data_IF_514578702104
#
_entry.id   IF_514578702104
#
_cell.length_a   1.000
_cell.length_b   1.000
_cell.length_c   1.000
_cell.angle_alpha   90.00
_cell.angle_beta   90.00
_cell.angle_gamma   90.00
#
_symmetry.space_group_name_H-M   'P 1'
#
loop_
_entity.id
_entity.type
_entity.pdbx_description
1 polymer ?
#
# COMPACT_ATOMS: atom_id res chain seq x y z
N UNK A 1 3.32 -18.44 -11.48
CA UNK A 1 3.75 -18.12 -12.71
C UNK A 1 3.79 -16.28 -13.17
N UNK A 2 5.49 -16.09 -13.54
CA UNK A 2 5.24 -14.75 -13.73
C UNK A 2 5.07 -14.71 -14.67
N UNK A 3 3.77 -13.56 -14.85
CA UNK A 3 3.02 -13.08 -15.63
C UNK A 3 3.78 -11.80 -16.39
N UNK A 4 4.73 -12.07 -17.23
CA UNK A 4 5.74 -11.13 -17.85
C UNK A 4 4.55 -10.05 -18.25
N UNK A 5 4.69 -8.65 -18.01
CA UNK A 5 3.58 -7.47 -18.40
C UNK A 5 4.13 -6.92 -19.31
N UNK A 6 3.99 -6.98 -20.46
CA UNK A 6 4.31 -6.64 -22.09
C UNK A 6 4.39 -5.18 -22.01
N UNK A 7 4.73 -4.26 -21.37
CA UNK A 7 5.48 -3.21 -21.34
C UNK A 7 5.15 -2.30 -22.53
N UNK A 8 5.34 -3.16 -23.56
CA UNK A 8 5.68 -2.76 -25.37
C UNK A 8 4.83 -1.58 -25.61
N UNK A 9 3.40 -2.38 -25.45
CA UNK A 9 2.08 -1.20 -25.93
C UNK A 9 1.70 -0.07 -24.60
N UNK A 10 2.57 -0.27 -23.39
CA UNK A 10 2.01 0.81 -22.53
C UNK A 10 2.77 2.04 -22.31
N UNK A 11 3.43 2.18 -23.39
CA UNK A 11 4.53 3.59 -23.47
C UNK A 11 3.36 4.85 -23.16
N UNK A 12 2.31 4.78 -23.93
CA UNK A 12 1.45 5.72 -24.26
C UNK A 12 0.55 6.01 -23.05
N UNK A 13 0.19 5.07 -22.34
CA UNK A 13 -0.79 5.37 -21.39
C UNK A 13 0.07 5.37 -19.94
N UNK A 14 1.64 5.35 -19.90
CA UNK A 14 2.55 5.50 -18.76
C UNK A 14 2.72 6.84 -19.41
N UNK A 15 2.98 7.77 -20.63
CA UNK A 15 3.22 9.30 -20.74
C UNK A 15 1.81 10.16 -20.68
N UNK A 16 0.73 9.61 -21.01
CA UNK A 16 -0.87 10.54 -20.32
C UNK A 16 -0.84 10.18 -19.19
N UNK A 17 -0.40 9.50 -18.25
CA UNK A 17 -0.34 9.14 -16.97
C UNK A 17 0.66 10.17 -16.30
N UNK A 18 1.86 10.58 -16.70
CA UNK A 18 3.08 10.94 -16.26
C UNK A 18 2.68 12.47 -16.49
N UNK A 19 2.01 13.05 -17.48
CA UNK A 19 0.99 14.01 -17.86
C UNK A 19 0.26 14.90 -17.19
N UNK A 20 -1.18 14.52 -17.69
CA UNK A 20 -2.12 15.21 -16.74
C UNK A 20 -3.38 13.92 -16.52
N UNK A 21 -3.40 13.08 -16.36
CA UNK A 21 -4.01 11.88 -16.22
C UNK A 21 -4.67 11.71 -15.01
N UNK A 22 -6.14 11.31 -14.83
CA UNK A 22 -6.43 11.74 -13.65
C UNK A 22 -6.46 10.21 -12.71
N UNK A 23 -5.21 9.19 -13.12
CA UNK A 23 -4.99 8.05 -12.49
C UNK A 23 -3.84 8.62 -11.68
N UNK A 24 -3.72 9.96 -11.82
CA UNK A 24 -2.33 10.20 -10.89
C UNK A 24 -3.53 10.63 -9.44
N UNK A 25 -4.58 10.82 -9.42
CA UNK A 25 -4.73 11.20 -8.28
C UNK A 25 -5.05 9.55 -7.68
N UNK A 26 -5.62 8.49 -7.94
CA UNK A 26 -5.52 7.45 -7.97
C UNK A 26 -4.56 6.93 -7.05
N UNK A 27 -3.10 7.22 -7.61
CA UNK A 27 -2.02 6.37 -7.60
C UNK A 27 -1.33 7.17 -6.25
N UNK A 28 -2.16 8.68 -6.13
CA UNK A 28 -1.46 9.55 -4.71
C UNK A 28 -2.34 8.67 -3.26
N UNK A 29 -3.33 7.94 -3.69
CA UNK A 29 -3.87 7.43 -2.47
C UNK A 29 -3.28 5.96 -2.09
N UNK A 30 -3.02 5.28 -3.35
CA UNK A 30 -1.98 4.17 -3.67
C UNK A 30 -1.25 3.69 -2.91
N UNK A 31 -0.22 4.79 -3.22
CA UNK A 31 0.97 5.43 -2.86
C UNK A 31 1.07 5.40 -1.19
N UNK A 32 -0.04 5.72 -0.75
CA UNK A 32 0.35 5.66 0.85
C UNK A 32 0.52 4.22 1.73
N UNK A 33 1.61 4.47 2.55
CA UNK A 33 2.29 3.32 3.24
C UNK A 33 1.17 2.73 4.05
N UNK A 34 -0.08 3.14 4.85
CA UNK A 34 -1.03 2.53 5.65
C UNK A 34 -1.87 1.98 4.58
N UNK A 35 -2.07 2.46 3.30
CA UNK A 35 -3.25 2.02 2.18
C UNK A 35 -2.42 0.27 2.02
N UNK A 36 -0.93 0.45 1.75
CA UNK A 36 0.26 -1.03 1.52
C UNK A 36 0.06 -2.13 2.44
N UNK A 37 0.09 -1.26 3.48
CA UNK A 37 0.13 -2.39 4.51
C UNK A 37 -1.11 -2.62 5.04
N UNK A 38 -2.38 -1.89 4.89
CA UNK A 38 -3.64 -2.86 4.95
C UNK A 38 -4.04 -3.82 4.24
N UNK A 39 -3.63 -3.64 3.11
CA UNK A 39 -3.94 -4.29 2.38
C UNK A 39 -2.96 -5.53 2.31
N UNK A 40 -2.11 -5.72 2.50
CA UNK A 40 -1.32 -7.00 3.00
C UNK A 40 -1.21 -7.51 3.66
N UNK A 41 -2.19 -7.18 5.23
CA UNK A 41 -2.82 -7.21 5.81
C UNK A 41 -4.15 -8.39 5.67
N UNK A 42 -5.06 -7.72 5.27
CA UNK A 42 -6.13 -8.10 4.28
C UNK A 42 -5.63 -9.23 3.66
N UNK A 43 -4.86 -9.15 2.82
CA UNK A 43 -4.20 -10.33 1.86
C UNK A 43 -3.84 -11.61 2.82
N UNK A 44 -3.08 -11.48 3.89
CA UNK A 44 -2.50 -12.34 4.14
C UNK A 44 -3.65 -13.36 5.36
N UNK A 45 -4.66 -12.16 6.19
CA UNK A 45 -5.46 -12.78 7.29
C UNK A 45 -6.16 -13.86 5.80
N UNK A 46 -7.10 -13.71 4.65
CA UNK A 46 -7.06 -14.58 3.37
C UNK A 46 -8.87 -14.99 3.94
N UNK A 47 -9.37 -13.97 5.05
CA UNK A 47 -11.04 -13.64 5.74
C UNK A 47 -11.05 -12.58 6.01
N UNK A 48 -12.20 -11.92 6.31
CA UNK A 48 -12.84 -11.01 7.26
C UNK A 48 -11.93 -10.62 8.29
N UNK A 49 -11.43 -9.35 8.60
CA UNK A 49 -10.74 -8.97 9.89
C UNK A 49 -11.66 -7.69 10.57
N UNK A 50 -11.31 -7.89 12.00
CA UNK A 50 -11.89 -6.94 12.74
C UNK A 50 -11.39 -5.63 12.96
N UNK A 51 -11.97 -4.36 12.66
CA UNK A 51 -11.06 -3.43 12.88
C UNK A 51 -10.02 -3.40 13.90
N UNK A 52 -10.22 -3.89 15.53
CA UNK A 52 -9.20 -4.17 16.61
C UNK A 52 -8.47 -4.87 16.14
N UNK A 53 -8.58 -5.89 15.64
CA UNK A 53 -7.41 -6.86 15.10
C UNK A 53 -6.36 -6.54 14.11
N UNK A 54 -6.80 -5.49 13.30
CA UNK A 54 -6.25 -4.74 12.21
C UNK A 54 -5.10 -3.80 12.90
N UNK A 55 -6.05 -2.91 13.82
CA UNK A 55 -5.28 -2.30 14.68
C UNK A 55 -3.81 -2.70 15.03
N UNK A 56 -4.04 -3.76 15.70
CA UNK A 56 -2.72 -4.54 16.47
C UNK A 56 -2.09 -5.02 15.65
N UNK A 57 -2.55 -5.64 14.10
CA UNK A 57 -1.28 -5.91 13.05
C UNK A 57 -0.41 -5.08 12.17
N UNK A 58 -1.32 -4.17 12.49
CA UNK A 58 -0.61 -2.69 12.25
C UNK A 58 0.18 -1.66 13.14
N UNK A 59 1.47 -1.77 13.53
CA UNK A 59 1.98 -1.13 14.34
C UNK A 59 2.19 0.21 14.09
N UNK A 60 1.99 0.88 14.91
CA UNK A 60 2.33 2.74 15.13
C UNK A 60 1.21 3.23 14.47
N UNK A 61 0.01 2.49 14.10
CA UNK A 61 -1.06 3.48 13.35
C UNK A 61 -2.08 3.76 14.47
N UNK A 62 -2.56 4.67 14.74
CA UNK A 62 -3.46 5.51 15.20
C UNK A 62 -5.31 5.02 14.74
N UNK A 63 -5.83 4.83 15.40
CA UNK A 63 -7.20 4.71 15.22
C UNK A 63 -7.86 5.54 14.18
N UNK A 64 -7.34 6.59 14.37
CA UNK A 64 -8.01 7.91 13.65
C UNK A 64 -7.15 7.39 12.05
N UNK A 65 -6.36 7.02 11.56
CA UNK A 65 -5.24 7.09 10.59
C UNK A 65 -6.36 5.28 10.10
N UNK A 66 -6.34 4.47 10.83
CA UNK A 66 -6.93 3.38 10.62
C UNK A 66 -8.16 3.73 10.04
N UNK A 67 -9.26 4.09 10.69
CA UNK A 67 -10.43 4.52 10.07
C UNK A 67 -10.57 5.15 8.83
N UNK A 68 -9.52 6.23 8.55
CA UNK A 68 -9.60 7.29 7.68
C UNK A 68 -9.11 6.64 6.64
N UNK A 69 -8.05 5.57 6.96
CA UNK A 69 -7.38 4.49 5.67
C UNK A 69 -8.57 3.39 5.09
N UNK A 70 -9.20 3.19 5.93
CA UNK A 70 -10.52 2.08 5.93
C UNK A 70 -11.57 2.79 4.98
N UNK A 71 -11.67 4.06 5.10
CA UNK A 71 -12.83 4.79 4.52
C UNK A 71 -12.55 5.17 3.30
N UNK A 72 -11.11 5.23 3.35
CA UNK A 72 -10.70 5.07 1.29
C UNK A 72 -10.71 4.63 0.85
N UNK A 73 -10.21 3.65 1.37
CA UNK A 73 -10.27 1.44 0.73
C UNK A 73 -11.40 1.86 0.70
N UNK A 74 -12.57 1.86 1.10
CA UNK A 74 -14.18 0.90 1.27
C UNK A 74 -14.34 1.90 0.19
N UNK A 75 -14.48 3.16 -0.06
CA UNK A 75 -14.76 4.51 -0.89
C UNK A 75 -14.11 3.62 -2.65
N UNK A 76 -13.35 3.39 -2.49
CA UNK A 76 -12.33 3.47 -3.92
C UNK A 76 -12.84 1.50 -4.54
N UNK A 77 -13.38 0.95 -3.36
CA UNK A 77 -14.33 -0.35 -3.91
C UNK A 77 -13.27 -1.33 -3.60
N UNK A 78 -11.90 -1.06 -2.86
CA UNK A 78 -10.47 -2.19 -2.43
C UNK A 78 -11.18 -3.09 -1.44
N UNK A 79 -12.03 -2.42 -0.42
CA UNK A 79 -12.27 -3.15 0.81
C UNK A 79 -13.84 -3.22 1.34
N UNK A 80 -13.95 -4.28 1.74
CA UNK A 80 -15.78 -4.18 1.85
C UNK A 80 -15.51 -4.35 3.25
N UNK A 81 -16.59 -3.65 4.07
CA UNK A 81 -17.10 -3.27 5.12
C UNK A 81 -18.39 -3.67 5.99
N UNK A 82 -18.08 -4.56 6.67
CA UNK A 82 -19.36 -5.80 6.58
C UNK A 82 -19.98 -5.38 8.10
N UNK A 83 -21.06 -4.54 8.57
CA UNK A 83 -21.33 -4.56 9.58
C UNK A 83 -22.67 -5.67 10.41
N UNK A 84 -22.48 -6.15 11.82
CA UNK A 84 -22.74 -7.29 12.39
C UNK A 84 -23.68 -6.33 13.61
N UNK A 85 -25.27 -6.62 13.30
CA UNK A 85 -25.82 -6.11 14.79
C UNK A 85 -25.68 -6.91 15.83
N UNK A 86 -24.53 -6.84 16.30
CA UNK A 86 -24.28 -7.78 17.77
C UNK A 86 -24.40 -6.39 19.01
N UNK A 87 -24.47 -6.97 20.09
CA UNK A 87 -23.87 -6.43 21.21
C UNK A 87 -22.30 -6.44 21.87
N UNK A 88 -21.58 -6.02 21.93
CA UNK A 88 -21.02 -4.78 21.21
C UNK A 88 -21.32 -4.87 19.45
N UNK A 89 -21.72 -3.85 18.69
CA UNK A 89 -21.60 -3.99 16.74
C UNK A 89 -20.51 -4.77 16.48
N UNK A 90 -20.53 -5.54 15.61
CA UNK A 90 -18.80 -6.25 15.19
C UNK A 90 -18.83 -5.77 13.49
N UNK A 91 -17.41 -5.15 13.74
CA UNK A 91 -17.29 -4.57 11.83
C UNK A 91 -15.93 -5.22 11.64
N UNK A 92 -16.66 -5.89 10.29
CA UNK A 92 -14.76 -6.37 9.56
C UNK A 92 -15.08 -6.06 8.07
N UNK A 93 -13.45 -6.41 8.11
CA UNK A 93 -13.28 -5.95 6.69
C UNK A 93 -12.63 -7.02 6.23
N UNK A 94 -12.38 -6.97 4.31
CA UNK A 94 -12.02 -7.88 3.56
C UNK A 94 -11.89 -7.33 2.37
N UNK A 95 -11.15 -7.90 1.70
CA UNK A 95 -10.48 -7.54 0.02
C UNK A 95 -11.59 -7.81 -0.69
N UNK A 96 -12.13 -6.78 -1.50
CA UNK A 96 -12.59 -7.15 -2.81
C UNK A 96 -11.75 -7.72 -4.04
N UNK A 97 -12.40 -8.03 -5.10
CA UNK A 97 -11.75 -8.62 -6.18
C UNK A 97 -10.28 -7.49 -6.68
N UNK A 98 -10.93 -6.25 -6.87
CA UNK A 98 -10.22 -5.40 -6.82
C UNK A 98 -9.39 -4.84 -5.96
N UNK A 99 -9.66 -5.04 -4.64
CA UNK A 99 -8.32 -4.62 -4.01
C UNK A 99 -7.21 -6.38 -3.45
N UNK A 100 -8.32 -7.56 -3.64
CA UNK A 100 -6.96 -8.39 -4.09
C UNK A 100 -5.30 -8.35 -5.15
N UNK A 101 -6.13 -7.73 -6.15
CA UNK A 101 -5.42 -7.59 -7.43
C UNK A 101 -4.35 -6.19 -6.96
N UNK A 102 -4.39 -5.03 -6.69
CA UNK A 102 -3.87 -4.09 -5.67
C UNK A 102 -2.94 -5.13 -4.75
N UNK A 103 -3.11 -6.11 -3.94
CA UNK A 103 -3.23 -6.41 -2.31
C UNK A 103 -1.76 -7.88 -3.24
N UNK A 104 -1.91 -8.27 -4.59
CA UNK A 104 -0.40 -9.05 -5.01
C UNK A 104 0.56 -8.06 -5.69
N UNK A 105 0.34 -6.70 -5.62
CA UNK A 105 1.23 -5.58 -6.03
C UNK A 105 1.71 -5.32 -4.87
N UNK A 106 0.83 -5.18 -3.80
CA UNK A 106 2.02 -4.51 -2.56
C UNK A 106 2.60 -5.59 -1.53
N UNK A 107 2.05 -6.94 -1.82
CA UNK A 107 3.08 -7.99 -1.52
C UNK A 107 4.36 -8.00 -2.21
N UNK A 108 4.57 -7.75 -3.12
CA UNK A 108 5.57 -7.62 -4.45
C UNK A 108 6.38 -6.59 -4.33
N UNK A 109 6.04 -5.68 -3.73
CA UNK A 109 6.79 -4.39 -2.77
C UNK A 109 7.31 -4.69 -1.61
N UNK A 110 6.11 -5.35 -1.11
CA UNK A 110 7.09 -5.96 0.35
C UNK A 110 8.35 -7.14 0.31
N UNK A 111 7.69 -8.15 -0.50
CA UNK A 111 8.98 -8.86 -1.01
C UNK A 111 10.48 -7.79 -1.33
N UNK A 112 10.15 -7.16 -2.33
CA UNK A 112 11.57 -6.90 -2.85
C UNK A 112 12.04 -5.94 -1.58
N UNK A 113 11.48 -4.87 -0.91
CA UNK A 113 11.76 -4.30 0.35
C UNK A 113 12.36 -4.99 1.05
N UNK A 114 12.20 -5.91 1.43
CA UNK A 114 12.49 -6.83 2.14
C UNK A 114 13.96 -8.01 2.18
N UNK A 115 13.97 -7.67 0.70
CA UNK A 115 15.17 -8.49 0.01
C UNK A 115 16.27 -7.78 -0.21
N UNK A 116 16.12 -6.33 -0.42
CA UNK A 116 16.80 -5.43 -0.73
C UNK A 116 17.19 -4.47 0.77
N UNK A 117 16.38 -4.45 1.56
CA UNK A 117 16.53 -3.39 2.66
C UNK A 117 18.45 -3.11 3.13
N UNK A 118 18.97 -3.79 3.11
CA UNK A 118 20.66 -3.55 3.68
C UNK A 118 21.39 -2.96 2.65
N UNK A 119 21.26 -3.25 1.03
CA UNK A 119 21.40 -2.32 -0.08
C UNK A 119 20.89 -1.23 0.20
N UNK A 120 19.54 -0.62 0.62
CA UNK A 120 18.95 0.81 0.59
C UNK A 120 19.89 1.12 2.00
N UNK A 121 20.12 0.55 2.71
CA UNK A 121 20.73 1.54 4.45
C UNK A 121 22.22 1.33 3.96
N UNK A 122 22.91 0.70 3.10
CA UNK A 122 24.30 0.77 3.08
C UNK A 122 24.26 1.87 1.79
N UNK A 123 23.59 2.03 1.16
CA UNK A 123 23.51 3.07 -0.30
C UNK A 123 22.94 4.59 0.60
N UNK A 124 22.20 4.57 1.86
CA UNK A 124 22.11 5.97 2.49
C UNK A 124 23.25 6.27 3.52
N UNK A 125 23.76 5.01 3.71
CA UNK A 125 24.76 5.60 4.92
C UNK A 125 26.32 6.10 4.14
N UNK A 126 26.34 5.59 2.76
CA UNK A 126 27.65 6.34 1.88
C UNK A 126 27.21 7.61 1.33
N UNK A 127 26.07 7.81 1.47
CA UNK A 127 25.23 8.86 0.92
C UNK A 127 25.67 9.85 2.12
N UNK A 128 24.90 9.22 3.35
CA UNK A 128 25.22 10.47 4.41
C UNK A 128 26.88 10.85 4.64
N UNK A 129 27.77 9.78 4.91
CA UNK A 129 28.87 10.28 5.01
C UNK A 129 29.59 11.48 3.86
N UNK A 130 29.31 11.01 2.50
CA UNK A 130 29.76 11.82 1.77
C UNK A 130 29.70 12.93 1.53
N UNK A 131 27.90 13.16 2.32
CA UNK A 131 27.31 14.87 2.37
C UNK A 131 27.78 14.71 3.13
N UNK A 132 28.15 15.06 4.33
CA UNK A 132 28.91 15.43 5.42
C UNK A 132 30.08 16.02 4.84
N UNK A 133 30.41 15.54 3.72
CA UNK A 133 32.48 16.39 3.16
C UNK A 133 31.95 17.16 2.02
N UNK A 134 30.79 16.88 1.22
CA UNK A 134 30.26 17.46 -0.13
C UNK A 134 29.52 18.73 0.29
N UNK A 135 29.75 19.70 -0.29
CA UNK A 135 28.76 20.72 -0.46
C UNK A 135 27.59 20.30 -1.49
N UNK A 136 26.63 20.86 -0.73
CA UNK A 136 25.28 21.02 -1.61
C UNK A 136 25.62 21.08 -3.13
N UNK A 137 24.85 20.48 -4.62
CA UNK A 137 24.84 21.28 -5.20
C UNK A 137 24.03 22.53 -5.37
N UNK A 138 24.46 23.28 -6.06
CA UNK A 138 23.69 24.62 -6.03
C UNK A 138 22.65 24.86 -7.65
#
# INVERSE_FOLDING_TARGET
MDTIVDWSGSDNLVKSYLTNCPAREVLTVLADKWVLLVLGVLRMAGEPVRFNDLRRRLDGITQKMLTRTLRNLERDGLVRRAVYPTVPPRVEYSLTDLGASLGELSHAMGVWSVQHHSEILTARDEFDTRAATDPEPV
#
